data_IF_066659235019
#
_entry.id   IF_066659235019
#
_cell.length_a   1.000
_cell.length_b   1.000
_cell.length_c   1.000
_cell.angle_alpha   90.00
_cell.angle_beta   90.00
_cell.angle_gamma   90.00
#
_symmetry.space_group_name_H-M   'P 1'
#
loop_
_entity.id
_entity.type
_entity.pdbx_description
1 polymer ?
#
# COMPACT_ATOMS: atom_id res chain seq x y z
N UNK A 1 20.43 -23.73 -14.37
CA UNK A 1 20.66 -22.82 -12.96
C UNK A 1 19.08 -23.05 -12.11
N UNK A 2 19.03 -24.24 -11.45
CA UNK A 2 17.81 -24.57 -10.96
C UNK A 2 17.87 -23.06 -9.27
N UNK A 3 16.88 -22.13 -9.83
CA UNK A 3 16.57 -21.09 -8.64
C UNK A 3 16.05 -21.83 -7.23
N UNK A 4 16.76 -22.03 -6.33
CA UNK A 4 16.08 -22.60 -4.91
C UNK A 4 14.74 -21.96 -4.50
N UNK A 5 13.69 -22.18 -3.97
CA UNK A 5 12.64 -21.92 -3.55
C UNK A 5 12.83 -20.99 -3.05
N UNK A 6 12.15 -19.92 -2.90
CA UNK A 6 12.27 -18.61 -2.14
C UNK A 6 11.91 -19.23 -0.59
N UNK A 7 13.43 -18.19 0.18
CA UNK A 7 13.29 -18.88 1.49
C UNK A 7 12.94 -18.04 2.69
N UNK A 8 12.55 -17.08 2.83
CA UNK A 8 12.34 -15.68 3.61
C UNK A 8 10.83 -15.39 4.12
N UNK A 9 10.20 -16.07 4.63
CA UNK A 9 8.67 -14.96 4.63
C UNK A 9 8.63 -13.29 5.27
N UNK A 10 7.37 -13.09 4.50
CA UNK A 10 7.19 -11.67 4.80
C UNK A 10 5.58 -11.71 4.94
N UNK A 11 5.61 -10.46 5.46
CA UNK A 11 4.04 -10.10 5.98
C UNK A 11 3.55 -8.67 5.09
N UNK A 12 2.43 -8.94 5.23
CA UNK A 12 1.89 -7.33 4.61
C UNK A 12 0.16 -7.04 4.23
N UNK A 13 0.01 -5.65 4.17
CA UNK A 13 -1.25 -5.00 4.20
C UNK A 13 -1.71 -4.43 2.99
N UNK A 14 -2.84 -4.39 3.16
CA UNK A 14 -3.03 -3.10 1.90
C UNK A 14 -3.44 -1.97 2.66
N UNK A 15 -3.31 -0.86 2.17
CA UNK A 15 -3.81 0.07 2.64
C UNK A 15 -4.87 0.52 1.63
N UNK A 16 -6.01 0.72 2.87
CA UNK A 16 -7.75 1.15 1.65
C UNK A 16 -7.46 2.53 2.20
N UNK A 17 -7.98 3.52 1.34
CA UNK A 17 -8.93 4.37 1.46
C UNK A 17 -10.10 4.13 1.38
N UNK A 18 -11.43 4.58 2.27
CA UNK A 18 -12.90 3.84 2.16
C UNK A 18 -13.48 5.21 2.82
N UNK A 19 -13.89 6.02 1.73
CA UNK A 19 -14.14 7.54 1.47
C UNK A 19 -15.44 7.99 2.52
N UNK A 20 -16.34 6.93 2.50
CA UNK A 20 -17.58 7.00 3.50
C UNK A 20 -17.15 4.99 4.18
N UNK A 21 -17.26 5.37 5.32
CA UNK A 21 -17.45 4.01 6.22
C UNK A 21 -18.46 3.45 6.38
N UNK A 22 -19.87 3.94 6.42
CA UNK A 22 -21.11 3.36 6.20
C UNK A 22 -21.16 2.47 5.08
N UNK A 23 -20.81 3.12 4.03
CA UNK A 23 -21.06 2.44 2.61
C UNK A 23 -20.20 1.10 2.22
N UNK A 24 -18.84 1.09 3.23
CA UNK A 24 -17.53 0.39 2.75
C UNK A 24 -16.70 0.28 1.51
N UNK A 25 -17.25 1.40 0.74
CA UNK A 25 -16.60 1.09 -0.67
C UNK A 25 -15.03 1.88 -0.55
N UNK A 26 -13.92 1.23 -1.34
CA UNK A 26 -12.79 1.54 -1.45
C UNK A 26 -11.65 1.34 -2.15
N UNK A 27 -10.98 1.98 -2.20
CA UNK A 27 -9.71 2.24 -3.46
C UNK A 27 -8.76 1.80 -2.20
N UNK A 28 -7.52 0.48 -3.14
CA UNK A 28 -6.55 0.64 -2.75
C UNK A 28 -5.40 1.42 -3.15
N UNK A 29 -4.35 1.70 -2.04
CA UNK A 29 -3.33 3.33 -1.57
C UNK A 29 -2.46 3.07 -1.70
N UNK A 30 -2.04 1.65 -1.42
CA UNK A 30 -0.67 1.46 -0.89
C UNK A 30 -0.57 0.02 -0.44
N UNK A 31 0.87 -0.62 -0.03
CA UNK A 31 1.30 -1.20 0.33
C UNK A 31 1.86 -1.28 1.45
N UNK A 32 1.68 -1.87 2.86
CA UNK A 32 2.96 -2.40 4.08
C UNK A 32 3.43 -3.51 3.95
N UNK A 33 4.93 -3.70 3.86
CA UNK A 33 4.99 -4.86 3.78
C UNK A 33 6.18 -5.18 5.00
N UNK A 34 6.57 -6.14 5.51
CA UNK A 34 7.66 -6.42 6.26
C UNK A 34 8.29 -7.93 6.24
N UNK A 35 9.34 -7.42 6.25
CA UNK A 35 10.42 -9.18 6.31
C UNK A 35 11.05 -9.36 7.24
N UNK A 36 11.13 -9.70 8.37
CA UNK A 36 12.03 -10.09 9.72
C UNK A 36 13.40 -10.28 9.40
N UNK A 37 13.37 -11.48 8.60
CA UNK A 37 15.03 -12.02 7.87
C UNK A 37 15.45 -10.68 7.16
N UNK A 38 15.21 -9.89 6.65
CA UNK A 38 15.90 -8.77 5.59
C UNK A 38 16.07 -7.69 6.57
N UNK A 39 15.73 -7.32 7.45
CA UNK A 39 15.40 -5.91 8.39
C UNK A 39 13.99 -5.08 7.77
N UNK A 40 13.43 -5.57 6.79
CA UNK A 40 12.69 -4.88 6.26
C UNK A 40 11.39 -4.36 6.50
N UNK A 41 10.85 -2.69 6.60
CA UNK A 41 9.51 -2.43 6.68
C UNK A 41 9.78 -1.47 6.36
N UNK A 42 8.80 -2.09 4.64
CA UNK A 42 8.34 -0.21 3.88
C UNK A 42 6.95 -0.45 3.64
N UNK A 43 6.72 1.03 3.55
CA UNK A 43 4.80 0.99 2.81
C UNK A 43 5.40 2.32 1.99
N UNK A 44 4.58 1.70 0.61
CA UNK A 44 4.77 2.33 -0.33
C UNK A 44 3.33 2.64 -0.81
N UNK A 45 2.95 4.21 -0.74
CA UNK A 45 1.34 4.57 -1.15
C UNK A 45 1.58 5.36 -2.76
N UNK A 46 0.58 4.76 -3.62
CA UNK A 46 0.39 5.29 -4.87
C UNK A 46 -1.55 5.85 -4.85
N UNK A 47 -1.79 6.87 -4.83
CA UNK A 47 -3.05 7.76 -5.00
C UNK A 47 -3.40 7.83 -6.42
N UNK A 48 -4.41 6.83 -6.52
CA UNK A 48 -5.17 6.92 -7.90
C UNK A 48 -6.31 8.43 -7.75
N UNK A 49 -6.23 9.68 -7.79
CA UNK A 49 -6.74 10.74 -7.51
C UNK A 49 -8.38 10.81 -8.47
N UNK A 50 -8.08 10.31 -9.31
CA UNK A 50 -9.58 10.32 -10.38
C UNK A 50 -9.93 9.42 -9.68
N UNK A 51 -9.32 8.01 -9.74
CA UNK A 51 -10.14 6.99 -8.84
C UNK A 51 -10.96 7.59 -7.51
N UNK A 52 -10.35 7.99 -6.79
CA UNK A 52 -11.15 8.14 -5.61
C UNK A 52 -12.01 9.39 -5.92
N UNK A 53 -11.81 10.92 -6.55
CA UNK A 53 -12.69 11.17 -7.13
C UNK A 53 -14.22 11.04 -7.22
N UNK A 54 -13.51 10.25 -8.33
CA UNK A 54 -15.13 9.10 -8.72
C UNK A 54 -16.59 9.05 -7.61
N UNK A 55 -15.70 7.95 -6.35
CA UNK A 55 -16.11 7.56 -5.40
C UNK A 55 -16.59 8.69 -4.23
N UNK A 56 -15.84 9.92 -4.13
CA UNK A 56 -16.13 10.91 -3.54
C UNK A 56 -15.76 12.13 -3.70
N UNK A 57 -16.85 12.98 -4.21
CA UNK A 57 -16.12 14.09 -5.21
C UNK A 57 -15.69 15.37 -4.13
N UNK A 58 -16.23 14.80 -2.85
CA UNK A 58 -16.39 16.10 -2.02
C UNK A 58 -15.34 15.74 -1.58
N UNK A 59 -13.88 14.70 -1.24
CA UNK A 59 -13.59 14.39 -0.10
C UNK A 59 -11.99 15.23 -0.38
N UNK A 60 -11.25 16.08 0.73
CA UNK A 60 -9.98 16.67 1.34
C UNK A 60 -9.75 15.52 0.92
N UNK A 61 -8.95 14.98 -0.52
CA UNK A 61 -7.64 14.25 -0.79
C UNK A 61 -6.94 14.95 -0.16
N UNK A 62 -6.20 15.65 -0.17
CA UNK A 62 -5.37 16.56 0.21
C UNK A 62 -4.71 16.04 1.97
N UNK A 63 -5.66 16.69 2.42
CA UNK A 63 -5.66 15.96 3.88
C UNK A 63 -5.02 14.71 4.14
N UNK A 64 -6.10 13.87 3.21
CA UNK A 64 -5.59 12.40 3.42
C UNK A 64 -4.72 12.02 3.29
N UNK A 65 -3.93 12.48 1.62
CA UNK A 65 -2.32 12.05 0.97
C UNK A 65 -1.85 12.79 2.35
N UNK A 66 -1.93 13.94 3.17
CA UNK A 66 -0.90 13.89 4.56
C UNK A 66 -1.03 12.83 5.14
N UNK A 67 -2.20 12.62 5.65
CA UNK A 67 -2.19 11.41 6.84
C UNK A 67 -1.30 9.94 6.16
N UNK A 68 -1.96 9.87 4.70
CA UNK A 68 -1.25 8.57 4.40
C UNK A 68 0.53 8.80 4.04
N UNK A 69 0.90 10.03 4.20
CA UNK A 69 2.51 9.82 4.29
C UNK A 69 3.17 9.99 5.77
N UNK A 70 2.08 9.57 6.85
CA UNK A 70 2.61 10.25 7.49
C UNK A 70 2.37 8.95 8.36
N UNK A 71 1.78 7.76 7.71
CA UNK A 71 2.02 6.24 7.84
C UNK A 71 3.17 5.95 7.20
N UNK A 72 3.88 6.74 6.02
CA UNK A 72 5.25 6.27 5.49
C UNK A 72 6.46 6.56 6.18
N UNK A 73 6.19 7.71 7.43
CA UNK A 73 6.88 8.36 8.02
C UNK A 73 7.46 7.52 9.10
N UNK A 74 5.72 7.00 10.07
CA UNK A 74 5.97 6.00 10.64
C UNK A 74 6.56 4.65 10.02
N UNK A 75 6.32 4.21 9.26
CA UNK A 75 7.31 2.98 8.37
C UNK A 75 8.49 3.08 8.28
N UNK A 76 9.24 4.17 7.83
CA UNK A 76 10.58 4.65 7.83
C UNK A 76 11.23 4.64 9.07
N UNK A 77 10.52 4.90 9.98
CA UNK A 77 10.89 5.16 11.05
C UNK A 77 11.60 6.71 11.36
N UNK A 78 10.99 7.46 10.68
CA UNK A 78 11.34 9.29 11.29
C UNK A 78 11.03 9.75 12.87
N UNK A 79 11.65 10.12 13.54
CA UNK A 79 11.42 10.33 14.83
C UNK A 79 10.57 11.18 14.95
N UNK A 80 10.79 12.51 14.24
CA UNK A 80 9.77 13.66 14.13
C UNK A 80 8.05 13.13 13.63
N UNK A 81 7.52 11.76 13.59
CA UNK A 81 6.51 11.05 13.40
C UNK A 81 5.69 10.56 14.42
N UNK A 82 6.09 10.72 15.66
CA UNK A 82 5.68 10.60 16.23
C UNK A 82 6.02 9.06 17.68
N UNK A 83 5.44 8.87 18.32
CA UNK A 83 6.31 7.90 19.81
C UNK A 83 6.37 6.69 18.96
N UNK A 84 5.23 6.12 17.90
CA UNK A 84 4.65 4.69 17.20
C UNK A 84 6.19 4.55 16.20
N UNK A 85 6.67 5.70 15.67
CA UNK A 85 8.06 5.85 14.67
C UNK A 85 8.98 5.32 15.70
N UNK A 86 9.66 5.74 16.46
CA UNK A 86 10.97 5.20 17.59
C UNK A 86 10.49 3.96 17.88
N UNK A 87 9.37 2.93 17.24
CA UNK A 87 9.27 1.36 17.89
C UNK A 87 10.03 0.22 17.36
N UNK A 88 10.98 -0.66 17.85
CA UNK A 88 10.87 -1.42 16.73
C UNK A 88 10.21 -1.60 15.71
N UNK A 89 11.06 -2.17 14.35
CA UNK A 89 10.10 -2.37 12.89
C UNK A 89 9.00 -3.73 12.99
N UNK A 90 8.93 -4.62 13.89
CA UNK A 90 8.07 -5.33 14.35
C UNK A 90 6.84 -4.68 15.16
N UNK A 91 6.77 -3.69 15.86
CA UNK A 91 5.81 -3.15 16.47
C UNK A 91 4.92 -1.79 15.86
N UNK A 92 5.61 -1.58 14.53
CA UNK A 92 5.66 -0.30 13.83
C UNK A 92 4.87 -1.30 13.36
N UNK A 93 5.08 -2.26 12.46
CA UNK A 93 4.16 -2.72 11.42
C UNK A 93 2.95 -3.29 12.02
N UNK A 94 3.24 -3.60 13.20
CA UNK A 94 1.88 -4.02 13.94
C UNK A 94 0.85 -3.31 14.43
N UNK A 95 1.61 -1.75 14.47
CA UNK A 95 0.70 -0.57 14.83
C UNK A 95 -0.07 -0.48 13.78
N UNK A 96 1.08 0.18 12.42
CA UNK A 96 0.14 0.28 10.90
C UNK A 96 -1.07 -0.73 10.80
N UNK A 97 -0.73 -1.99 10.78
CA UNK A 97 -2.27 -3.45 10.76
C UNK A 97 -3.03 -3.12 11.48
N UNK A 98 -2.84 -2.39 12.32
CA UNK A 98 -4.50 -3.24 13.53
C UNK A 98 -5.34 -2.32 13.00
N UNK A 99 -6.51 -3.04 13.01
CA UNK A 99 -7.80 -2.76 12.76
C UNK A 99 -8.09 -1.31 12.83
N UNK A 100 -8.73 -0.08 11.96
CA UNK A 100 -9.06 1.20 12.47
C UNK A 100 -10.58 1.33 11.93
N UNK A 101 -11.32 1.95 12.56
CA UNK A 101 -12.93 2.38 12.20
C UNK A 101 -12.60 4.11 11.52
N UNK A 102 -11.67 4.31 10.27
CA UNK A 102 -11.37 5.36 10.05
C UNK A 102 -11.28 5.61 8.43
N UNK A 103 -11.07 6.71 7.96
CA UNK A 103 -11.18 6.33 6.35
C UNK A 103 -10.12 5.51 5.58
N UNK A 104 -8.90 5.82 6.31
CA UNK A 104 -7.68 4.73 6.45
C UNK A 104 -7.66 3.43 6.78
N UNK A 105 -7.53 2.24 6.20
CA UNK A 105 -7.83 1.42 6.53
C UNK A 105 -7.04 0.16 6.04
N UNK A 106 -6.23 -0.83 7.18
CA UNK A 106 -5.24 -1.84 6.54
C UNK A 106 -6.23 -2.88 6.00
N UNK A 107 -5.87 -3.95 5.29
CA UNK A 107 -6.36 -5.21 5.00
C UNK A 107 -6.38 -6.26 6.25
N UNK A 108 -6.75 -7.28 5.99
CA UNK A 108 -5.89 -8.35 7.00
C UNK A 108 -4.31 -8.22 6.33
N UNK A 109 -3.62 -9.36 7.48
CA UNK A 109 -2.53 -9.23 7.04
C UNK A 109 -2.30 -10.84 6.12
N UNK A 110 -1.44 -10.47 5.46
CA UNK A 110 -1.53 -11.58 4.31
C UNK A 110 0.33 -11.72 4.41
N UNK A 111 0.81 -13.40 4.17
CA UNK A 111 2.04 -13.72 4.19
C UNK A 111 2.13 -14.42 2.99
N UNK A 112 3.57 -14.46 2.57
CA UNK A 112 3.52 -14.51 1.08
C UNK A 112 5.62 -15.03 1.62
N UNK A 113 6.61 -15.35 0.49
CA UNK A 113 8.50 -16.00 0.80
C UNK A 113 8.43 -15.31 -0.61
N UNK A 114 9.59 -14.56 -0.32
CA UNK A 114 10.64 -14.00 -0.90
C UNK A 114 11.88 -13.86 -0.68
N UNK A 115 12.80 -13.62 -1.73
CA UNK A 115 13.91 -13.65 -1.25
C UNK A 115 14.90 -11.81 -1.49
N UNK A 116 13.52 -10.98 -2.05
CA UNK A 116 13.95 -9.52 -2.25
C UNK A 116 12.54 -9.27 -1.92
N UNK A 117 12.61 -8.62 -0.81
CA UNK A 117 11.36 -8.32 -0.17
C UNK A 117 10.90 -6.58 -0.95
N UNK A 118 11.56 -6.10 -1.57
CA UNK A 118 11.79 -4.46 -2.60
C UNK A 118 11.11 -4.71 -4.02
N UNK A 119 11.66 -6.37 -4.44
CA UNK A 119 10.78 -6.84 -5.39
C UNK A 119 9.27 -7.72 -5.57
N UNK A 120 9.42 -8.09 -3.97
CA UNK A 120 7.93 -8.12 -3.87
C UNK A 120 7.28 -7.34 -3.25
N UNK A 121 7.43 -6.20 -2.63
CA UNK A 121 6.84 -4.70 -2.49
C UNK A 121 6.11 -4.16 -3.65
N UNK A 122 7.17 -3.88 -4.75
CA UNK A 122 6.51 -3.40 -6.09
C UNK A 122 5.38 -4.51 -6.99
N UNK A 123 5.99 -5.48 -6.77
CA UNK A 123 4.79 -6.47 -7.32
C UNK A 123 3.54 -6.63 -6.93
N UNK A 124 3.56 -6.63 -5.18
CA UNK A 124 2.22 -6.37 -4.71
C UNK A 124 1.26 -5.12 -5.20
N UNK A 125 2.44 -3.39 -5.15
CA UNK A 125 1.94 -2.49 -5.51
C UNK A 125 1.23 -2.97 -7.00
N UNK A 126 1.81 -3.50 -7.87
CA UNK A 126 0.92 -3.63 -9.54
C UNK A 126 0.60 -4.34 -9.66
N UNK A 127 -0.22 -5.54 -8.68
CA UNK A 127 -1.22 -6.54 -8.25
C UNK A 127 -2.27 -5.56 -8.06
N UNK A 128 -2.40 -5.20 -6.58
CA UNK A 128 -3.50 -4.31 -5.78
C UNK A 128 -3.49 -3.10 -5.60
N UNK A 129 -3.09 -2.06 -6.38
CA UNK A 129 -2.43 -0.74 -6.31
C UNK A 129 -2.76 -0.25 -8.02
N UNK A 130 -2.18 -0.45 -8.40
CA UNK A 130 -1.99 0.11 -10.01
C UNK A 130 -2.63 -0.37 -10.58
N UNK A 131 -3.90 0.51 -11.75
CA UNK A 131 -4.22 0.11 -12.43
C UNK A 131 -3.69 -0.64 -13.79
N UNK A 132 -3.88 -1.90 -14.40
CA UNK A 132 -2.97 -2.23 -15.51
C UNK A 132 -4.07 -1.03 -16.40
N UNK A 133 -3.21 -0.28 -17.15
CA UNK A 133 -4.04 0.56 -18.28
C UNK A 133 -4.50 -0.81 -19.20
N UNK A 134 -5.87 -0.53 -19.32
CA UNK A 134 -6.54 -1.00 -20.97
C UNK A 134 -6.14 -0.22 -22.05
N UNK A 135 -4.89 -0.56 -22.45
CA UNK A 135 -4.45 0.15 -23.42
C UNK A 135 -5.81 0.01 -24.67
N UNK A 136 -6.70 1.27 -24.59
CA UNK A 136 -7.73 0.72 -26.36
C UNK A 136 -6.85 0.24 -27.13
N UNK A 137 -7.34 -0.16 -28.21
CA UNK A 137 -6.83 -0.27 -29.60
C UNK A 137 -6.08 1.16 -30.18
N UNK A 138 -5.33 1.60 -30.35
CA UNK A 138 -5.72 2.57 -31.04
C UNK A 138 -6.27 2.73 -32.45
N UNK A 139 -7.41 3.29 -32.46
CA UNK A 139 -8.54 3.72 -33.66
C UNK A 139 -7.49 4.41 -34.62
N UNK A 140 -7.02 3.88 -35.49
CA UNK A 140 -6.55 4.44 -36.65
C UNK A 140 -4.69 4.11 -36.93
N UNK A 141 -4.84 3.15 -38.04
CA UNK A 141 -3.90 3.01 -39.20
C UNK A 141 -4.83 3.31 -39.55
N UNK A 142 -4.66 4.19 -41.01
CA UNK A 142 -5.96 4.77 -42.07
C UNK A 142 -6.21 4.18 -43.00
N UNK A 143 -7.39 4.64 -43.51
CA UNK A 143 -7.84 4.11 -45.14
C UNK A 143 -6.78 4.46 -46.37
N UNK A 144 -6.30 3.32 -46.76
CA UNK A 144 -6.38 3.24 -48.27
C UNK A 144 -6.95 2.20 -48.76
#
# INVERSE_FOLDING_TARGET
MCLAPPTASYSYAIIRLVPCVTRGEFVNVGVILFARTFGFLETRIEVDRDRVRALAPDLDLDLVVRHLRNLQRISAGVPDAGPVATLPPSERFHWLTAPRSTMIQPSPVHVGLTDDPAAALEHLMDVYVRRRRCVAPSAGADVR
#
